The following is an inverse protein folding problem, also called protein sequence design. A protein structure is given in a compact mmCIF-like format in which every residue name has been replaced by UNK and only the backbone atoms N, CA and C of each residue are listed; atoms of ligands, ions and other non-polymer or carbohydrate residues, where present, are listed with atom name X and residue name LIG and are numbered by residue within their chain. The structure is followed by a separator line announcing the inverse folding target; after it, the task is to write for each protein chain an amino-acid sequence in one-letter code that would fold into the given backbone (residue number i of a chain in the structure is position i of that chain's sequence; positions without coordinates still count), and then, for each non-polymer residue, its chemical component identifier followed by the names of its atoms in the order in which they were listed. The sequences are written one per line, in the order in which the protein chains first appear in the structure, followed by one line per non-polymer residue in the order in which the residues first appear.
data_IF_409004167473
#
_entry.id   IF_409004167473
#
_cell.length_a   1.000
_cell.length_b   1.000
_cell.length_c   1.000
_cell.angle_alpha   90.00
_cell.angle_beta   90.00
_cell.angle_gamma   90.00
#
_symmetry.space_group_name_H-M   'P 1'
#
loop_
_entity.id
_entity.type
_entity.pdbx_description
1 polymer ?
#
# COMPACT_ATOMS: atom_id res chain seq x y z
N UNK A 1 33.01 38.42 19.77
CA UNK A 1 31.88 38.93 19.46
C UNK A 1 30.49 38.13 19.51
N UNK A 2 30.12 38.50 20.85
CA UNK A 2 28.79 38.05 21.00
C UNK A 2 27.74 38.37 20.51
N UNK A 3 26.56 37.62 19.91
CA UNK A 3 25.07 38.38 19.21
C UNK A 3 24.21 37.40 20.30
N UNK A 4 24.08 38.23 20.99
CA UNK A 4 22.71 37.73 21.59
C UNK A 4 21.42 37.45 20.90
N UNK A 5 20.62 36.39 20.85
CA UNK A 5 19.47 36.22 20.19
C UNK A 5 18.34 36.53 21.18
N UNK A 6 17.60 37.31 21.68
CA UNK A 6 16.42 37.34 22.29
C UNK A 6 15.71 36.40 21.75
N UNK A 7 14.90 35.49 22.48
CA UNK A 7 14.21 34.73 22.84
C UNK A 7 12.72 35.74 22.94
N UNK A 8 11.87 35.87 22.23
CA UNK A 8 10.44 36.66 22.11
C UNK A 8 9.02 35.51 22.43
N UNK A 9 8.96 35.14 23.95
CA UNK A 9 7.95 34.42 24.26
C UNK A 9 6.32 35.08 23.65
N UNK A 10 6.17 35.02 22.98
CA UNK A 10 4.25 35.20 22.64
C UNK A 10 3.48 34.14 23.27
N UNK A 11 2.49 35.30 24.21
CA UNK A 11 1.54 34.60 24.91
C UNK A 11 0.63 34.76 24.29
N UNK A 12 0.10 33.44 23.75
CA UNK A 12 -1.31 33.79 22.69
C UNK A 12 -2.37 33.29 23.59
N UNK A 13 -3.23 34.24 23.69
CA UNK A 13 -4.65 34.23 24.31
C UNK A 13 -5.79 33.28 23.87
N UNK A 14 -5.82 32.01 24.77
CA UNK A 14 -6.59 31.45 24.51
C UNK A 14 -8.40 32.07 24.16
N UNK A 15 -8.47 32.34 23.37
CA UNK A 15 -10.18 32.36 23.03
C UNK A 15 -10.93 31.16 23.16
N UNK A 16 -11.95 31.56 24.12
CA UNK A 16 -12.78 30.41 24.09
C UNK A 16 -13.91 30.48 22.62
N UNK A 17 -13.93 29.91 22.01
CA UNK A 17 -14.94 29.63 20.32
C UNK A 17 -15.50 28.63 21.42
N UNK A 18 -17.26 29.06 21.71
CA UNK A 18 -17.93 28.68 22.02
C UNK A 18 -18.43 27.92 20.45
N UNK A 19 -17.93 26.90 20.34
CA UNK A 19 -18.91 25.60 20.10
C UNK A 19 -20.20 25.59 19.56
N UNK A 20 -21.08 26.11 18.99
CA UNK A 20 -22.45 26.42 18.53
C UNK A 20 -22.35 24.69 17.87
N UNK A 21 -22.35 23.40 18.55
CA UNK A 21 -22.91 22.72 17.83
C UNK A 21 -24.26 22.70 17.20
N UNK A 22 -24.17 22.86 15.73
CA UNK A 22 -25.26 23.19 15.02
C UNK A 22 -25.73 21.50 14.99
N UNK A 23 -26.80 21.34 16.14
CA UNK A 23 -27.83 20.15 15.22
C UNK A 23 -28.34 20.34 13.91
N UNK A 24 -27.76 19.20 13.45
CA UNK A 24 -28.31 18.96 12.09
C UNK A 24 -29.57 18.72 12.18
N UNK A 25 -30.95 18.97 11.68
CA UNK A 25 -32.03 18.97 11.62
C UNK A 25 -32.06 17.55 11.07
N UNK A 26 -33.03 16.35 12.20
CA UNK A 26 -32.74 14.96 12.78
C UNK A 26 -33.90 14.82 11.30
N UNK A 27 -33.61 14.53 10.03
CA UNK A 27 -34.56 14.70 9.41
C UNK A 27 -34.40 12.66 9.03
N UNK A 28 -35.13 12.45 9.90
CA UNK A 28 -36.68 11.80 9.85
C UNK A 28 -37.17 10.64 8.73
N UNK A 29 -36.52 9.56 8.67
CA UNK A 29 -36.82 8.64 7.53
C UNK A 29 -35.35 8.48 7.21
N UNK A 30 -34.56 7.64 7.65
CA UNK A 30 -33.46 7.21 6.97
C UNK A 30 -33.98 5.73 6.88
N UNK A 31 -33.77 6.06 5.30
CA UNK A 31 -33.93 4.36 4.33
C UNK A 31 -32.76 3.59 4.11
N UNK A 32 -33.22 1.94 3.98
CA UNK A 32 -32.30 1.32 4.31
C UNK A 32 -31.26 1.85 2.99
N UNK A 33 -31.83 2.11 1.72
CA UNK A 33 -30.88 2.74 0.65
C UNK A 33 -29.46 3.64 1.14
N UNK A 34 -30.44 5.01 1.88
CA UNK A 34 -29.02 5.74 2.16
C UNK A 34 -28.46 5.12 3.63
N UNK A 35 -29.14 4.22 4.16
CA UNK A 35 -28.28 3.51 5.59
C UNK A 35 -26.80 3.06 4.90
N UNK A 36 -27.11 2.40 3.57
CA UNK A 36 -26.21 1.44 2.96
C UNK A 36 -25.01 2.10 2.70
N UNK A 37 -25.91 2.92 1.92
CA UNK A 37 -24.32 4.15 0.94
C UNK A 37 -23.60 4.33 1.98
N UNK A 38 -24.36 5.32 3.47
CA UNK A 38 -23.41 5.35 4.03
C UNK A 38 -22.42 4.23 5.00
N UNK A 39 -23.12 3.37 4.78
CA UNK A 39 -21.87 1.88 5.09
C UNK A 39 -20.98 1.45 4.28
N UNK A 40 -21.10 1.85 3.12
CA UNK A 40 -20.36 1.53 1.71
C UNK A 40 -18.94 2.26 1.97
N UNK A 41 -19.33 3.91 2.13
CA UNK A 41 -18.31 4.84 2.24
C UNK A 41 -17.95 4.84 3.67
N UNK A 42 -18.15 4.23 4.38
CA UNK A 42 -17.07 4.25 6.06
C UNK A 42 -17.28 2.87 6.71
N UNK A 43 -17.34 1.77 5.74
CA UNK A 43 -16.75 0.23 6.58
C UNK A 43 -15.33 -0.16 6.07
N UNK A 44 -14.49 0.11 7.20
CA UNK A 44 -13.70 -0.15 7.02
C UNK A 44 -12.82 -1.52 6.58
N UNK A 45 -13.49 -2.67 7.14
CA UNK A 45 -13.96 -4.01 6.28
C UNK A 45 -13.60 -4.14 4.65
N UNK A 46 -14.41 -3.27 4.15
CA UNK A 46 -14.97 -3.42 2.83
C UNK A 46 -14.24 -1.84 2.17
N UNK A 47 -13.28 -1.34 2.96
CA UNK A 47 -11.69 -0.34 2.68
C UNK A 47 -10.62 -1.38 2.73
N UNK A 48 -10.43 -2.38 3.34
CA UNK A 48 -9.67 -3.03 3.72
C UNK A 48 -9.50 -4.43 2.52
N UNK A 49 -10.66 -4.74 1.61
CA UNK A 49 -11.11 -5.74 0.85
C UNK A 49 -11.01 -4.75 -0.95
N UNK A 50 -11.23 -3.41 -0.70
CA UNK A 50 -10.89 -2.98 -1.87
C UNK A 50 -9.29 -2.97 -1.60
N UNK A 51 -8.69 -2.79 -0.76
CA UNK A 51 -7.22 -2.24 -0.81
C UNK A 51 -6.21 -4.12 -1.14
N UNK A 52 -7.12 -4.50 -0.34
CA UNK A 52 -6.65 -5.94 -0.90
C UNK A 52 -6.41 -6.79 -2.26
N UNK A 53 -7.84 -6.43 -2.85
CA UNK A 53 -7.68 -6.91 -4.15
C UNK A 53 -6.98 -5.90 -5.04
N UNK A 54 -6.84 -4.47 -4.73
CA UNK A 54 -5.73 -3.94 -5.42
C UNK A 54 -4.31 -4.00 -5.20
N UNK A 55 -3.72 -4.48 -4.11
CA UNK A 55 -2.41 -5.53 -4.15
C UNK A 55 -2.66 -6.80 -4.88
N UNK A 56 -3.77 -7.83 -4.67
CA UNK A 56 -4.09 -8.74 -5.42
C UNK A 56 -3.55 -8.79 -6.95
N UNK A 57 -4.34 -7.67 -7.44
CA UNK A 57 -4.41 -7.35 -9.25
C UNK A 57 -2.71 -7.04 -9.51
N UNK A 58 -2.17 -6.45 -9.06
CA UNK A 58 -0.43 -6.57 -8.90
C UNK A 58 0.23 -7.82 -9.44
N UNK A 59 -0.59 -8.86 -8.81
CA UNK A 59 0.55 -9.96 -9.36
C UNK A 59 0.51 -10.09 -10.78
N UNK A 60 -0.47 -10.03 -11.55
CA UNK A 60 -0.40 -10.14 -12.94
C UNK A 60 0.84 -9.63 -13.42
N UNK A 61 0.55 -8.15 -13.33
CA UNK A 61 1.87 -7.25 -13.82
C UNK A 61 3.54 -7.80 -13.45
N UNK A 62 3.36 -8.28 -12.65
CA UNK A 62 4.58 -8.72 -11.56
C UNK A 62 5.14 -10.34 -12.65
N UNK A 63 4.03 -11.10 -12.60
CA UNK A 63 3.93 -12.19 -13.22
C UNK A 63 4.50 -12.24 -14.83
N UNK A 64 3.85 -11.22 -15.18
CA UNK A 64 4.30 -10.70 -16.81
C UNK A 64 5.48 -10.55 -17.19
N UNK A 65 5.74 -9.36 -16.16
CA UNK A 65 7.42 -9.01 -16.04
C UNK A 65 8.14 -9.88 -16.37
N UNK A 66 7.97 -11.44 -15.72
CA UNK A 66 9.41 -12.54 -15.75
C UNK A 66 9.48 -13.14 -17.47
N UNK A 67 8.19 -12.56 -18.12
CA UNK A 67 8.24 -12.67 -19.36
C UNK A 67 9.62 -11.81 -20.35
N UNK A 68 9.14 -10.59 -19.75
CA UNK A 68 9.57 -9.39 -20.51
C UNK A 68 11.56 -9.42 -20.60
N UNK A 69 12.41 -8.86 -20.90
CA UNK A 69 14.04 -8.24 -20.58
C UNK A 69 13.67 -8.12 -19.24
N UNK A 70 14.41 -7.87 -18.83
CA UNK A 70 15.26 -7.79 -17.49
C UNK A 70 16.37 -7.31 -17.55
N UNK A 71 16.99 -5.95 -17.33
CA UNK A 71 17.72 -5.20 -17.12
C UNK A 71 18.48 -5.05 -15.71
N UNK A 72 19.74 -5.40 -15.25
CA UNK A 72 20.33 -4.86 -14.30
C UNK A 72 21.42 -4.63 -14.12
N UNK A 73 21.79 -3.79 -13.32
CA UNK A 73 23.05 -2.64 -13.29
C UNK A 73 23.39 -3.08 -11.69
N UNK A 74 24.88 -2.94 -11.88
CA UNK A 74 25.62 -3.33 -10.52
C UNK A 74 26.79 -2.43 -10.98
N UNK A 75 27.37 -1.82 -9.39
CA UNK A 75 28.34 -1.56 -9.28
C UNK A 75 29.15 -1.70 -7.79
N UNK A 76 30.65 -2.49 -8.38
CA UNK A 76 31.05 -2.71 -7.17
C UNK A 76 32.50 -2.00 -7.21
N UNK A 77 32.98 -1.70 -5.50
CA UNK A 77 34.25 -1.04 -5.44
C UNK A 77 34.85 -2.16 -4.35
N UNK A 78 35.92 -2.68 -5.15
CA UNK A 78 36.30 -3.43 -4.25
C UNK A 78 38.42 -2.98 -3.90
N UNK A 79 38.40 -3.05 -2.83
CA UNK A 79 39.98 -2.28 -2.18
C UNK A 79 40.94 -4.04 -2.08
N UNK A 80 41.75 -4.17 -2.51
CA UNK A 80 42.94 -5.15 -2.39
C UNK A 80 44.14 -4.50 -1.99
N UNK A 81 44.27 -5.06 -0.73
CA UNK A 81 45.41 -4.72 0.02
C UNK A 81 46.09 -5.90 0.00
N UNK A 82 47.27 -6.41 -0.56
CA UNK A 82 48.13 -7.21 -0.73
C UNK A 82 49.58 -6.89 -0.03
N UNK A 83 50.07 -8.05 0.89
CA UNK A 83 51.22 -7.88 2.43
C UNK A 83 52.37 -9.05 1.16
N UNK A 84 53.19 -8.69 0.91
CA UNK A 84 54.01 -9.32 -0.09
C UNK A 84 55.94 -9.38 0.97
N UNK A 85 55.79 -11.12 1.84
CA UNK A 85 56.51 -10.86 3.24
C UNK A 85 57.72 -10.75 2.43
N UNK A 86 58.58 -10.66 1.19
CA UNK A 86 59.69 -10.43 0.82
C UNK A 86 60.06 -9.68 -0.77
N UNK A 87 60.85 -8.41 -0.29
CA UNK A 87 60.90 -7.73 0.75
C UNK A 87 59.69 -7.01 0.85
N UNK A 88 59.11 -6.78 2.02
CA UNK A 88 58.11 -5.90 2.50
C UNK A 88 57.51 -5.36 1.97
N UNK A 89 56.78 -5.23 1.17
CA UNK A 89 56.10 -4.15 0.51
C UNK A 89 54.45 -4.44 0.11
N UNK A 90 53.66 -3.51 0.46
CA UNK A 90 52.42 -2.86 0.73
C UNK A 90 51.84 -2.91 -0.87
N UNK A 91 50.89 -3.45 -1.39
CA UNK A 91 50.38 -3.11 -2.93
C UNK A 91 49.36 -2.66 -2.21
N UNK A 92 48.16 -1.09 -2.84
CA UNK A 92 46.73 -1.41 -2.35
C UNK A 92 46.66 -1.56 -4.22
N UNK A 93 45.12 -2.16 -4.28
CA UNK A 93 44.71 -1.72 -5.04
C UNK A 93 43.28 -1.98 -5.04
N UNK A 94 42.45 -0.34 -5.54
CA UNK A 94 41.01 0.15 -5.69
C UNK A 94 40.81 -0.53 -7.00
N UNK A 95 39.96 -1.40 -7.26
CA UNK A 95 39.21 -1.88 -8.54
C UNK A 95 37.74 -1.60 -8.23
N UNK A 96 37.48 -0.48 -9.24
CA UNK A 96 35.64 -0.22 -9.23
C UNK A 96 35.40 -1.19 -11.09
N UNK A 97 34.50 -1.74 -10.48
CA UNK A 97 33.68 -2.27 -11.53
C UNK A 97 31.73 -2.09 -11.73
N UNK A 98 31.82 -1.93 -12.81
CA UNK A 98 30.35 -1.29 -12.93
C UNK A 98 30.16 -2.36 -14.06
N UNK A 99 28.52 -2.78 -13.94
CA UNK A 99 28.08 -4.33 -15.05
C UNK A 99 26.75 -3.76 -15.32
N UNK A 100 26.59 -3.81 -15.92
CA UNK A 100 25.14 -3.81 -16.98
C UNK A 100 24.89 -5.14 -18.22
N UNK A 101 23.69 -5.65 -17.34
CA UNK A 101 23.47 -6.98 -18.06
C UNK A 101 22.10 -6.97 -18.47
N UNK A 102 21.70 -7.08 -19.37
CA UNK A 102 20.19 -7.60 -20.30
C UNK A 102 19.89 -8.92 -20.40
N UNK A 103 19.12 -9.75 -20.11
CA UNK A 103 18.73 -10.75 -19.82
C UNK A 103 17.56 -10.90 -20.69
N UNK A 104 17.17 -11.55 -21.62
CA UNK A 104 15.92 -12.12 -22.21
C UNK A 104 15.18 -13.65 -22.05
N UNK A 105 14.60 -14.02 -21.60
CA UNK A 105 14.18 -14.95 -21.54
C UNK A 105 13.19 -15.15 -23.10
N UNK A 106 13.66 -16.44 -23.99
CA UNK A 106 13.35 -16.80 -24.91
C UNK A 106 11.77 -17.88 -25.20
N UNK A 107 12.08 -18.79 -24.33
CA UNK A 107 11.09 -19.66 -24.00
C UNK A 107 11.51 -20.36 -22.51
N UNK A 108 10.23 -19.73 -21.37
CA UNK A 108 10.08 -20.34 -20.35
C UNK A 108 8.65 -20.59 -20.22
N UNK A 109 8.53 -22.35 -20.28
CA UNK A 109 6.99 -22.76 -19.85
C UNK A 109 6.45 -22.49 -18.19
N UNK A 110 7.43 -22.33 -17.16
CA UNK A 110 7.36 -22.57 -16.18
C UNK A 110 7.07 -20.72 -15.97
N UNK A 111 7.11 -19.93 -16.80
CA UNK A 111 7.09 -18.58 -16.18
C UNK A 111 5.17 -18.23 -17.30
N UNK A 112 4.85 -18.72 -18.40
CA UNK A 112 3.56 -19.19 -19.19
C UNK A 112 2.89 -19.37 -17.86
N UNK A 113 3.14 -20.51 -17.68
CA UNK A 113 1.93 -21.10 -16.35
C UNK A 113 1.59 -20.29 -15.34
N UNK A 114 2.94 -19.70 -14.23
CA UNK A 114 3.15 -18.97 -13.42
C UNK A 114 2.06 -17.34 -13.47
N UNK A 115 2.14 -16.77 -15.29
CA UNK A 115 1.53 -16.20 -15.35
C UNK A 115 -0.45 -16.31 -15.26
N UNK A 116 -0.66 -17.44 -15.62
CA UNK A 116 -2.00 -18.40 -16.00
C UNK A 116 -1.97 -18.02 -14.16
N UNK A 117 -1.47 -18.82 -13.72
CA UNK A 117 -2.18 -18.96 -12.37
C UNK A 117 -2.11 -17.59 -11.69
N UNK A 118 -1.48 -16.39 -12.03
CA UNK A 118 -1.61 -15.11 -11.60
C UNK A 118 -2.97 -14.58 -11.85
N UNK A 119 -3.37 -14.61 -13.39
CA UNK A 119 -4.71 -14.50 -13.37
C UNK A 119 -5.86 -15.24 -12.86
N UNK A 120 -5.59 -16.37 -12.57
CA UNK A 120 -7.12 -17.49 -11.65
C UNK A 120 -6.46 -16.84 -9.90
N UNK A 121 -5.33 -16.31 -9.32
CA UNK A 121 -5.70 -15.40 -7.89
C UNK A 121 -6.17 -14.38 -8.43
N UNK A 122 -5.80 -13.16 -9.32
CA UNK A 122 -6.93 -12.82 -9.68
C UNK A 122 -7.90 -12.54 -10.06
N UNK A 123 -8.69 -13.60 -9.67
CA UNK A 123 -10.06 -13.57 -10.58
C UNK A 123 -10.80 -14.11 -9.13
N UNK A 124 -10.45 -14.92 -8.08
CA UNK A 124 -10.25 -15.08 -6.90
C UNK A 124 -10.13 -13.99 -6.21
N UNK A 125 -9.61 -13.29 -6.18
CA UNK A 125 -9.21 -12.11 -5.18
C UNK A 125 -10.62 -10.93 -5.83
N UNK A 126 -11.42 -10.67 -7.04
CA UNK A 126 -12.11 -10.09 -7.34
C UNK A 126 -13.80 -10.54 -6.53
N UNK A 127 -13.33 -12.65 -6.70
CA UNK A 127 -14.82 -13.04 -6.54
C UNK A 127 -15.24 -12.57 -4.67
N UNK A 128 -13.74 -12.83 -4.18
CA UNK A 128 -13.78 -12.18 -2.54
C UNK A 128 -14.03 -10.64 -2.26
N UNK A 129 -13.68 -9.94 -3.42
CA UNK A 129 -14.33 -8.40 -2.79
C UNK A 129 -15.64 -8.67 -3.21
N UNK A 130 -16.21 -9.62 -4.25
CA UNK A 130 -17.83 -9.31 -3.83
C UNK A 130 -18.41 -9.81 -2.74
N UNK A 131 -17.95 -10.86 -2.30
CA UNK A 131 -18.48 -11.56 -1.41
C UNK A 131 -18.60 -10.51 -0.33
N UNK A 132 -17.28 -9.97 0.00
CA UNK A 132 -17.55 -8.90 1.13
C UNK A 132 -18.64 -8.07 0.86
N UNK A 133 -18.60 -7.48 -0.44
CA UNK A 133 -19.90 -6.50 -0.70
C UNK A 133 -20.96 -7.12 -0.87
N UNK A 134 -21.44 -8.18 -0.77
CA UNK A 134 -22.59 -8.98 -0.63
C UNK A 134 -22.91 -9.22 0.84
N UNK A 135 -21.73 -9.49 2.27
CA UNK A 135 -21.82 -9.63 3.02
C UNK A 135 -22.18 -8.09 3.98
N UNK A 136 -21.53 -7.06 3.34
CA UNK A 136 -22.23 -5.68 3.79
C UNK A 136 -23.20 -5.51 3.58
N UNK A 137 -24.30 -5.98 1.93
CA UNK A 137 -25.41 -5.92 2.13
C UNK A 137 -26.55 -6.08 3.21
N UNK A 138 -25.99 -7.53 3.29
CA UNK A 138 -26.82 -8.28 4.56
C UNK A 138 -27.00 -8.04 6.03
N UNK A 139 -25.25 -7.27 6.50
CA UNK A 139 -25.46 -6.67 7.62
C UNK A 139 -25.98 -5.75 8.05
N UNK A 140 -26.02 -4.52 6.96
CA UNK A 140 -26.62 -3.56 7.06
C UNK A 140 -27.66 -3.70 6.98
N UNK A 141 -28.68 -4.45 5.63
CA UNK A 141 -30.26 -4.74 6.37
C UNK A 141 -30.76 -5.76 7.07
N UNK A 142 -30.11 -6.47 7.97
CA UNK A 142 -29.77 -6.89 9.05
C UNK A 142 -30.11 -5.61 10.48
N UNK A 143 -28.90 -5.36 10.60
CA UNK A 143 -28.59 -3.84 11.64
C UNK A 143 -30.03 -3.64 11.69
N UNK A 144 -30.48 -2.67 10.57
CA UNK A 144 -31.44 -1.53 9.80
C UNK A 144 -32.90 -2.36 10.81
N UNK A 145 -33.13 -3.48 10.64
CA UNK A 145 -34.45 -4.52 10.90
C UNK A 145 -34.63 -4.57 12.15
N UNK A 146 -33.21 -4.74 12.60
CA UNK A 146 -32.87 -4.70 14.27
C UNK A 146 -33.50 -3.21 14.97
N UNK A 147 -32.56 -2.51 14.52
CA UNK A 147 -33.24 -1.20 14.83
C UNK A 147 -34.65 -0.72 14.85
N UNK A 148 -35.48 -1.40 13.94
CA UNK A 148 -36.88 -1.22 13.31
C UNK A 148 -37.72 -1.85 14.49
N UNK A 149 -37.25 -2.65 14.40
CA UNK A 149 -37.93 -3.73 15.49
C UNK A 149 -37.58 -3.66 17.02
N UNK A 150 -36.89 -2.89 17.64
CA UNK A 150 -36.57 -2.64 18.58
C UNK A 150 -36.85 -1.07 19.57
N UNK A 151 -37.74 -0.64 18.15
CA UNK A 151 -38.37 0.77 17.85
C UNK A 151 -40.22 0.31 18.30
N UNK A 152 -40.42 -0.53 17.93
CA UNK A 152 -41.96 -1.35 18.07
C UNK A 152 -42.19 -1.90 19.64
#
# INVERSE_FOLDING_TARGET
MLRKLSLALAVSCATNGMVWAAEAPLSTKTDLVSVYQEAVDNNADLAAARAQYGAQKEVVPQARAGLLPNLSAGADVNNVRTQIDTPSATANRDAHTWRATLSQPLFRADRWFQLQAAEAVNEQAALQLSATEQELILQSAENYFAVLRAQD
#
